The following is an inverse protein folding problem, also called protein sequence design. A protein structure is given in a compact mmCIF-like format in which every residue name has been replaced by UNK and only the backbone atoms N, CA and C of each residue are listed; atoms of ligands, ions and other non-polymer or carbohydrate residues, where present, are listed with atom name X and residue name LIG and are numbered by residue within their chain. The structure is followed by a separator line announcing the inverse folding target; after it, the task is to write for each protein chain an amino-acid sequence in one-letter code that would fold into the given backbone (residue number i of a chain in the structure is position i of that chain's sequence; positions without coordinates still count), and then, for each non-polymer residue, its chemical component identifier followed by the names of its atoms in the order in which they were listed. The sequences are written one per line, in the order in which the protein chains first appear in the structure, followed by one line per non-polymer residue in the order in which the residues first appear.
data_IF_293277151243
#
_entry.id   IF_293277151243
#
_cell.length_a   1.000
_cell.length_b   1.000
_cell.length_c   1.000
_cell.angle_alpha   90.00
_cell.angle_beta   90.00
_cell.angle_gamma   90.00
#
_symmetry.space_group_name_H-M   'P 1'
#
loop_
_entity.id
_entity.type
_entity.pdbx_description
1 polymer ?
#
# COMPACT_ATOMS: atom_id res chain seq x y z
N UNK A 1 18.22 21.60 -18.32
CA UNK A 1 18.62 19.58 -17.80
C UNK A 1 17.86 20.06 -15.99
N UNK A 2 16.88 19.42 -15.73
CA UNK A 2 16.73 19.09 -14.94
C UNK A 2 16.78 17.68 -14.15
N UNK A 3 17.59 17.88 -13.49
CA UNK A 3 18.11 16.84 -12.38
C UNK A 3 17.24 16.51 -11.98
N UNK A 4 15.82 15.51 -11.98
CA UNK A 4 15.45 14.61 -10.91
C UNK A 4 16.29 13.50 -10.54
N UNK A 5 16.59 13.83 -9.28
CA UNK A 5 17.81 13.03 -8.57
C UNK A 5 16.78 11.95 -9.00
N UNK A 6 17.78 11.07 -9.18
CA UNK A 6 17.62 9.39 -8.86
C UNK A 6 17.18 9.11 -7.30
N UNK A 7 15.96 8.75 -7.27
CA UNK A 7 15.30 8.14 -6.02
C UNK A 7 16.01 6.93 -5.79
N UNK A 8 17.00 7.18 -4.56
CA UNK A 8 17.83 5.69 -4.50
C UNK A 8 17.18 5.14 -3.96
N UNK A 9 16.58 4.03 -5.08
CA UNK A 9 15.74 2.84 -4.09
C UNK A 9 16.95 2.26 -2.95
N UNK A 10 18.10 2.46 -3.03
CA UNK A 10 19.01 1.56 -1.83
C UNK A 10 18.54 2.13 -0.35
N UNK A 11 18.30 3.34 -0.88
CA UNK A 11 17.76 3.69 0.62
C UNK A 11 16.84 3.47 1.65
N UNK A 12 15.70 2.48 1.19
CA UNK A 12 14.55 2.29 1.76
C UNK A 12 14.94 1.26 2.62
N UNK A 13 15.24 1.59 4.28
CA UNK A 13 15.53 0.28 4.74
C UNK A 13 14.13 -0.62 4.73
N UNK A 14 13.78 -1.23 4.48
CA UNK A 14 13.14 -2.65 4.60
C UNK A 14 13.75 -3.36 5.50
N UNK A 15 13.05 -2.64 6.70
CA UNK A 15 13.59 -3.67 8.12
C UNK A 15 12.73 -4.97 7.69
N UNK A 16 13.96 -6.17 8.15
CA UNK A 16 13.69 -7.54 8.26
C UNK A 16 12.00 -7.74 9.00
N UNK A 17 11.37 -7.82 8.22
CA UNK A 17 9.98 -8.26 9.30
C UNK A 17 10.80 -9.84 10.03
N UNK A 18 10.39 -9.52 11.23
CA UNK A 18 10.54 -10.82 12.32
C UNK A 18 10.15 -12.00 11.98
N UNK A 19 11.56 -12.49 11.35
CA UNK A 19 10.47 -14.28 10.98
C UNK A 19 9.52 -15.22 11.33
N UNK A 20 8.57 -14.53 12.29
CA UNK A 20 7.46 -14.99 13.01
C UNK A 20 6.20 -14.34 12.21
N UNK A 21 6.28 -13.42 11.54
CA UNK A 21 5.02 -12.84 10.87
C UNK A 21 5.28 -13.65 9.73
N UNK A 22 4.13 -14.95 9.50
CA UNK A 22 3.99 -15.05 8.12
C UNK A 22 3.40 -14.49 7.50
N UNK A 23 4.23 -14.07 6.19
CA UNK A 23 3.04 -12.70 5.01
C UNK A 23 2.11 -13.60 4.23
N UNK A 24 0.66 -12.94 4.92
CA UNK A 24 -0.19 -13.26 4.09
C UNK A 24 0.14 -13.42 2.20
N UNK A 25 -0.88 -14.67 2.05
CA UNK A 25 -0.35 -14.67 0.59
C UNK A 25 -1.01 -13.41 -0.09
N UNK A 26 -0.17 -13.63 -1.55
CA UNK A 26 -0.28 -12.43 -2.41
C UNK A 26 -1.73 -12.45 -2.59
N UNK A 27 -2.52 -11.05 -3.05
CA UNK A 27 -3.59 -11.03 -3.62
C UNK A 27 -3.61 -11.01 -4.93
N UNK A 28 -4.53 -11.47 -5.86
CA UNK A 28 -4.37 -11.40 -6.68
C UNK A 28 -4.63 -10.12 -6.98
N UNK A 29 -4.40 -8.85 -8.77
CA UNK A 29 -4.81 -7.91 -8.93
C UNK A 29 -5.98 -7.38 -8.18
N UNK A 30 -7.29 -8.38 -9.11
CA UNK A 30 -8.47 -7.85 -8.74
C UNK A 30 -8.59 -8.00 -7.39
N UNK A 31 -8.52 -8.96 -6.51
CA UNK A 31 -8.69 -8.41 -5.13
C UNK A 31 -8.38 -7.55 -4.37
N UNK A 32 -6.84 -7.31 -5.02
CA UNK A 32 -6.35 -5.52 -4.14
C UNK A 32 -7.26 -4.40 -4.83
N UNK A 33 -7.49 -4.20 -5.85
CA UNK A 33 -8.68 -3.09 -6.40
C UNK A 33 -10.30 -3.40 -5.83
N UNK A 34 -10.12 -3.83 -5.35
CA UNK A 34 -11.55 -4.60 -4.43
C UNK A 34 -11.39 -4.17 -2.76
N UNK A 35 -10.01 -4.71 -2.55
CA UNK A 35 -9.93 -4.52 -1.13
C UNK A 35 -9.33 -2.59 -0.91
N UNK A 36 -8.88 -2.16 -2.09
CA UNK A 36 -8.78 -0.99 -1.98
C UNK A 36 -9.79 0.12 -2.10
N UNK A 37 -10.70 -0.41 -2.85
CA UNK A 37 -11.97 0.32 -3.30
C UNK A 37 -12.88 0.64 -1.58
N UNK A 38 -12.69 -0.62 -1.16
CA UNK A 38 -13.61 -1.17 0.55
C UNK A 38 -12.75 0.07 1.68
N UNK A 39 -11.27 -0.14 0.79
CA UNK A 39 -11.03 0.81 2.37
C UNK A 39 -10.93 2.04 2.12
N UNK A 40 -10.90 2.78 0.68
CA UNK A 40 -11.58 4.18 0.30
C UNK A 40 -13.12 4.45 0.72
N UNK A 41 -13.59 3.78 0.62
CA UNK A 41 -15.17 3.88 1.74
C UNK A 41 -15.11 4.33 2.89
N UNK A 42 -15.02 3.27 3.14
CA UNK A 42 -14.63 3.56 5.28
C UNK A 42 -13.75 4.36 5.47
N UNK A 43 -12.50 4.87 4.58
CA UNK A 43 -12.42 6.12 4.69
C UNK A 43 -12.86 7.48 4.91
N UNK A 44 -13.89 7.44 4.01
CA UNK A 44 -14.73 8.52 4.04
C UNK A 44 -16.14 8.33 4.54
N UNK A 45 -16.11 7.89 5.22
CA UNK A 45 -17.33 7.20 6.10
C UNK A 45 -17.29 7.93 7.53
N UNK A 46 -15.87 8.59 7.74
CA UNK A 46 -15.58 8.91 9.15
C UNK A 46 -15.80 8.59 10.42
N UNK A 47 -15.88 6.65 10.30
CA UNK A 47 -16.01 5.91 11.07
C UNK A 47 -14.52 6.10 12.17
N UNK A 48 -14.57 5.55 13.13
CA UNK A 48 -13.14 5.75 14.30
C UNK A 48 -11.85 4.93 13.55
N UNK A 49 -12.49 4.33 12.80
CA UNK A 49 -11.50 3.32 11.46
C UNK A 49 -11.18 3.96 10.49
N UNK A 50 -11.56 5.41 10.28
CA UNK A 50 -11.54 6.07 8.93
C UNK A 50 -9.82 6.37 8.68
N UNK A 51 -8.97 6.65 9.73
CA UNK A 51 -7.59 6.98 9.82
C UNK A 51 -6.55 5.72 9.29
N UNK A 52 -6.72 4.82 9.73
CA UNK A 52 -6.34 3.03 9.88
C UNK A 52 -6.93 3.07 8.23
N UNK A 53 -8.10 3.39 7.95
CA UNK A 53 -8.26 2.95 6.20
C UNK A 53 -7.77 3.69 5.29
N UNK A 54 -7.63 5.02 5.57
CA UNK A 54 -6.98 5.47 4.59
C UNK A 54 -5.66 5.53 4.64
N UNK A 55 -4.53 5.23 5.36
CA UNK A 55 -3.44 4.86 6.05
C UNK A 55 -3.19 2.98 5.02
N UNK A 56 -4.10 2.29 5.80
CA UNK A 56 -3.99 0.94 4.90
C UNK A 56 -4.21 0.70 3.09
N UNK A 57 -5.15 1.54 2.72
CA UNK A 57 -5.37 2.29 1.09
C UNK A 57 -4.15 2.80 0.38
N UNK A 58 -3.65 3.87 0.90
CA UNK A 58 -2.40 4.37 0.87
C UNK A 58 -0.90 2.87 0.45
N UNK A 59 -0.98 2.10 1.47
CA UNK A 59 0.09 0.95 0.91
C UNK A 59 -0.86 0.32 0.64
N UNK A 60 -1.93 -0.40 0.02
CA UNK A 60 -2.17 -0.99 -0.80
C UNK A 60 -1.97 -0.63 -2.35
N UNK A 61 -2.46 0.73 -2.21
CA UNK A 61 -2.00 1.63 -3.91
C UNK A 61 -0.83 1.46 -4.60
N UNK A 62 0.29 1.74 -3.20
CA UNK A 62 1.44 1.34 -3.65
C UNK A 62 2.00 0.41 -4.20
N UNK A 63 1.39 -0.44 -3.95
CA UNK A 63 1.58 -1.88 -4.67
C UNK A 63 1.30 -2.46 -5.58
N UNK A 64 -0.63 -1.59 -6.14
CA UNK A 64 -0.65 -2.48 -6.92
C UNK A 64 -0.19 -1.81 -8.11
N UNK A 65 0.44 -2.51 -9.45
CA UNK A 65 0.97 -2.19 -10.55
C UNK A 65 -0.08 -1.39 -11.31
N UNK A 66 0.67 -0.16 -11.86
CA UNK A 66 -0.06 1.09 -13.09
C UNK A 66 -0.45 -0.39 -14.07
N UNK A 67 -1.51 -0.06 -14.50
CA UNK A 67 -1.71 -0.32 -16.19
C UNK A 67 -0.66 0.27 -17.01
N UNK A 68 0.06 -0.92 -17.60
CA UNK A 68 1.20 0.10 -18.82
C UNK A 68 0.16 -0.04 -20.32
#
# INVERSE_FOLDING_TARGET
MDDYDHLDLDAIDFAPLDGTTERLALLTLQEAHDQLRLLLTIAQDGHPLSPQADRLAREIAARIPSEN
#
